data_IF_336745855791
#
_entry.id   IF_336745855791
#
_cell.length_a   1.000
_cell.length_b   1.000
_cell.length_c   1.000
_cell.angle_alpha   90.00
_cell.angle_beta   90.00
_cell.angle_gamma   90.00
#
_symmetry.space_group_name_H-M   'P 1'
#
loop_
_entity.id
_entity.type
_entity.pdbx_description
1 polymer ?
#
# COMPACT_ATOMS: atom_id res chain seq x y z
N UNK A 1 6.06 -9.26 5.56
CA UNK A 1 5.64 -11.01 6.87
C UNK A 1 4.26 -11.43 6.68
N UNK A 2 3.22 -10.76 6.60
CA UNK A 2 2.17 -10.88 6.65
C UNK A 2 1.22 -11.74 5.86
N UNK A 3 2.13 -11.76 4.48
CA UNK A 3 1.76 -12.38 3.36
C UNK A 3 2.07 -14.04 3.21
N UNK A 4 3.63 -13.72 3.91
CA UNK A 4 3.75 -15.51 4.54
C UNK A 4 2.94 -15.92 5.39
N UNK A 5 2.93 -15.46 6.82
CA UNK A 5 2.48 -16.20 7.83
C UNK A 5 1.15 -15.97 7.85
N UNK A 6 0.39 -15.32 7.68
CA UNK A 6 -1.30 -15.10 7.42
C UNK A 6 -1.93 -15.32 6.24
N UNK A 7 -1.60 -15.29 4.80
CA UNK A 7 -2.46 -14.91 3.91
C UNK A 7 -1.76 -16.80 2.86
N UNK A 8 -0.70 -17.13 2.97
CA UNK A 8 -0.31 -18.48 2.85
C UNK A 8 0.42 -17.79 1.48
N UNK A 9 0.95 -16.90 1.19
CA UNK A 9 1.11 -16.46 -0.20
C UNK A 9 2.51 -16.61 -0.51
N UNK A 10 3.51 -17.65 0.02
CA UNK A 10 4.53 -18.50 -0.43
C UNK A 10 4.53 -19.99 -0.28
N UNK A 11 5.73 -20.19 -0.84
CA UNK A 11 6.10 -21.31 -1.12
C UNK A 11 5.89 -22.03 -0.15
N UNK A 12 5.69 -21.95 1.24
CA UNK A 12 5.82 -22.72 2.73
C UNK A 12 4.10 -23.08 2.37
N UNK A 13 3.24 -22.60 1.30
CA UNK A 13 2.06 -23.62 1.61
C UNK A 13 0.61 -22.21 2.27
N UNK A 14 -0.69 -22.64 2.15
CA UNK A 14 -1.43 -21.95 2.17
C UNK A 14 -1.78 -22.23 4.03
N UNK A 15 -0.79 -22.10 5.04
CA UNK A 15 -1.36 -22.42 6.20
C UNK A 15 -0.76 -20.74 6.90
N UNK A 16 -1.48 -20.76 7.68
CA UNK A 16 -1.40 -20.02 9.13
C UNK A 16 -0.71 -20.40 10.30
N UNK A 17 0.50 -19.51 10.31
CA UNK A 17 1.85 -19.28 11.41
C UNK A 17 1.14 -18.73 12.24
N UNK A 18 0.59 -17.85 12.01
CA UNK A 18 0.59 -16.59 13.01
C UNK A 18 -1.34 -16.70 13.63
N UNK A 19 -1.89 -16.61 14.67
CA UNK A 19 -3.15 -16.04 15.05
C UNK A 19 -3.00 -15.01 14.90
N UNK A 20 -3.90 -14.43 14.02
CA UNK A 20 -4.13 -13.03 14.51
C UNK A 20 -4.94 -12.63 15.54
N UNK A 21 -4.58 -11.87 16.83
CA UNK A 21 -5.32 -11.29 17.64
C UNK A 21 -6.80 -10.96 17.34
N UNK A 22 -7.70 -12.01 17.91
CA UNK A 22 -8.90 -11.71 17.52
C UNK A 22 -9.74 -10.69 18.56
N UNK A 23 -9.78 -9.65 17.93
CA UNK A 23 -10.59 -8.47 18.55
C UNK A 23 -11.94 -8.91 18.89
N UNK A 24 -12.45 -9.57 20.04
CA UNK A 24 -13.87 -9.81 20.32
C UNK A 24 -14.01 -10.78 21.12
N UNK A 25 -12.95 -12.10 20.93
CA UNK A 25 -13.63 -12.96 22.43
C UNK A 25 -12.61 -13.13 23.55
N UNK A 26 -13.31 -13.34 24.60
CA UNK A 26 -12.96 -13.10 26.10
C UNK A 26 -11.82 -13.54 26.40
N UNK A 27 -11.12 -13.15 27.39
CA UNK A 27 -9.32 -13.19 27.89
C UNK A 27 -8.86 -14.41 28.03
N UNK A 28 -10.14 -15.08 28.46
CA UNK A 28 -9.35 -16.18 28.94
C UNK A 28 -9.50 -17.73 27.63
N UNK A 29 -10.11 -17.14 26.23
CA UNK A 29 -9.43 -18.19 25.53
C UNK A 29 -8.23 -17.46 24.83
N UNK A 30 -7.31 -17.68 25.54
CA UNK A 30 -5.73 -16.16 25.24
C UNK A 30 -5.43 -17.86 24.07
N UNK A 31 -4.99 -16.77 22.88
CA UNK A 31 -4.12 -17.42 22.14
C UNK A 31 -2.90 -17.82 22.86
N UNK A 32 -2.91 -19.45 22.98
CA UNK A 32 -1.71 -19.97 22.79
C UNK A 32 -1.35 -19.91 21.40
N UNK A 33 -0.57 -18.85 21.04
CA UNK A 33 0.34 -18.33 19.88
C UNK A 33 1.30 -19.89 19.88
N UNK A 34 0.46 -20.04 18.33
CA UNK A 34 1.16 -21.24 18.09
C UNK A 34 2.47 -21.04 17.59
N UNK A 35 3.64 -21.78 18.89
CA UNK A 35 4.83 -21.69 19.02
C UNK A 35 5.36 -22.32 17.03
N UNK A 36 6.22 -21.33 16.43
CA UNK A 36 6.64 -21.78 15.31
C UNK A 36 7.82 -22.19 15.17
N UNK A 37 8.22 -23.35 14.89
CA UNK A 37 9.54 -23.77 15.57
C UNK A 37 10.59 -23.53 14.87
N UNK A 38 11.55 -23.23 15.25
CA UNK A 38 13.24 -22.71 15.19
C UNK A 38 13.22 -22.71 13.54
N UNK A 39 13.06 -23.63 13.21
CA UNK A 39 13.47 -24.12 11.80
C UNK A 39 12.35 -23.15 10.81
N UNK A 40 11.29 -23.48 11.23
CA UNK A 40 9.72 -23.04 10.34
C UNK A 40 10.25 -21.33 10.38
N UNK A 41 10.42 -20.77 11.60
CA UNK A 41 10.47 -19.39 11.42
C UNK A 41 11.73 -18.97 10.58
N UNK A 42 12.83 -19.95 10.74
CA UNK A 42 14.16 -19.57 9.46
C UNK A 42 13.40 -19.83 8.13
N UNK A 43 12.84 -20.12 7.54
CA UNK A 43 12.10 -21.02 6.33
C UNK A 43 11.14 -19.57 6.10
N UNK A 44 10.46 -19.05 7.34
CA UNK A 44 9.58 -17.91 7.02
C UNK A 44 10.41 -16.49 6.91
N UNK A 45 11.25 -16.46 7.37
CA UNK A 45 12.72 -15.37 7.20
C UNK A 45 12.87 -15.02 5.57
N UNK A 46 13.69 -16.86 5.24
CA UNK A 46 14.17 -16.24 4.30
C UNK A 46 12.88 -16.24 3.21
N UNK A 47 11.68 -16.69 2.88
CA UNK A 47 11.02 -16.00 1.98
C UNK A 47 10.27 -14.67 2.02
N UNK A 48 10.24 -14.14 3.44
CA UNK A 48 10.34 -12.23 3.53
C UNK A 48 11.45 -11.93 3.26
N UNK A 49 12.87 -12.29 3.17
CA UNK A 49 14.05 -12.10 2.37
C UNK A 49 13.97 -11.62 0.60
N UNK A 50 13.42 -13.28 0.24
CA UNK A 50 13.11 -13.35 -1.17
C UNK A 50 11.93 -12.32 -1.86
N UNK A 51 10.61 -11.82 -1.29
CA UNK A 51 10.15 -11.06 -1.34
C UNK A 51 10.31 -9.49 -1.01
N UNK A 52 11.23 -9.06 -0.48
CA UNK A 52 11.54 -8.20 -0.10
C UNK A 52 12.90 -7.66 -1.23
N UNK A 53 13.94 -8.41 -1.86
CA UNK A 53 14.50 -8.54 -2.47
C UNK A 53 13.75 -8.58 -4.33
N UNK A 54 12.84 -9.39 -4.49
CA UNK A 54 12.52 -9.37 -5.84
C UNK A 54 11.16 -8.29 -5.33
N UNK A 55 10.81 -7.63 -4.66
CA UNK A 55 10.23 -6.01 -4.63
C UNK A 55 11.31 -5.10 -5.24
N UNK A 56 12.52 -5.06 -3.99
CA UNK A 56 13.16 -3.96 -4.54
C UNK A 56 13.79 -4.43 -6.15
N UNK A 57 14.30 -5.41 -6.81
CA UNK A 57 15.25 -5.47 -8.02
C UNK A 57 13.96 -5.05 -8.84
N UNK A 58 12.53 -5.15 -8.78
CA UNK A 58 11.76 -4.47 -9.42
C UNK A 58 11.10 -3.02 -9.57
N UNK A 59 11.59 -2.38 -8.32
CA UNK A 59 11.49 -0.97 -8.00
C UNK A 59 12.66 -0.66 -8.87
N UNK A 60 13.60 -0.60 -8.41
CA UNK A 60 15.12 -0.35 -9.40
C UNK A 60 15.13 -0.61 -10.47
N UNK A 61 14.91 -1.54 -11.42
CA UNK A 61 14.46 -1.73 -12.81
C UNK A 61 13.49 -0.64 -13.02
N UNK A 62 12.14 -0.54 -12.52
CA UNK A 62 11.07 0.02 -12.72
C UNK A 62 11.76 1.42 -12.84
N UNK A 63 12.23 1.96 -11.90
CA UNK A 63 12.87 3.00 -12.07
C UNK A 63 14.19 3.58 -13.23
N UNK A 64 14.99 2.87 -13.24
CA UNK A 64 15.89 2.44 -13.71
C UNK A 64 15.66 2.88 -15.36
N UNK A 65 14.90 2.16 -15.87
CA UNK A 65 13.76 2.22 -17.19
C UNK A 65 13.54 3.28 -17.46
N UNK A 66 12.63 4.32 -16.50
CA UNK A 66 12.19 5.61 -16.40
C UNK A 66 12.82 6.67 -16.30
N UNK A 67 14.53 6.60 -15.92
CA UNK A 67 15.34 7.33 -15.63
C UNK A 67 15.02 8.95 -15.90
N UNK A 68 15.00 8.99 -17.20
CA UNK A 68 14.89 10.78 -17.72
C UNK A 68 13.14 10.82 -17.30
N UNK A 69 12.71 10.02 -16.99
CA UNK A 69 10.96 10.77 -16.44
C UNK A 69 11.10 11.12 -14.81
N UNK A 70 12.13 10.39 -14.39
CA UNK A 70 12.25 10.56 -12.81
C UNK A 70 13.37 11.87 -12.48
N UNK A 71 14.45 12.52 -13.23
CA UNK A 71 14.98 13.22 -13.16
C UNK A 71 14.19 14.73 -13.81
N UNK A 72 13.28 14.45 -14.95
CA UNK A 72 12.41 15.37 -14.74
C UNK A 72 11.57 15.92 -13.59
N UNK A 73 10.76 14.96 -13.53
CA UNK A 73 10.07 14.87 -11.87
C UNK A 73 11.05 16.11 -11.02
N UNK A 74 12.32 15.54 -10.42
CA UNK A 74 12.92 15.87 -9.73
C UNK A 74 13.51 17.29 -10.14
N UNK A 75 13.47 17.59 -11.09
CA UNK A 75 13.76 19.41 -11.42
C UNK A 75 12.74 20.23 -11.17
N UNK A 76 11.23 19.45 -12.01
CA UNK A 76 10.31 20.02 -11.18
C UNK A 76 10.17 20.66 -9.96
N UNK A 77 10.07 19.22 -8.95
CA UNK A 77 10.12 19.69 -7.64
C UNK A 77 10.85 20.39 -6.96
N UNK A 78 12.19 20.86 -7.85
CA UNK A 78 13.49 21.81 -7.00
C UNK A 78 12.69 23.23 -7.76
N UNK A 79 11.87 23.55 -8.40
CA UNK A 79 10.98 24.42 -9.03
C UNK A 79 9.45 24.98 -7.88
N UNK A 80 9.04 23.69 -8.05
CA UNK A 80 7.62 23.79 -7.60
C UNK A 80 7.97 22.78 -6.65
N UNK A 81 7.72 23.14 -5.33
CA UNK A 81 7.83 22.28 -4.07
C UNK A 81 6.83 20.98 -4.04
N UNK A 82 5.91 21.57 -4.73
CA UNK A 82 4.60 20.36 -4.30
C UNK A 82 4.13 19.78 -6.28
N UNK A 83 3.99 18.99 -6.30
CA UNK A 83 3.40 18.79 -7.79
C UNK A 83 2.11 17.82 -7.97
N UNK A 84 0.92 18.42 -8.41
CA UNK A 84 -0.77 17.75 -7.91
C UNK A 84 -0.18 16.73 -9.08
N UNK A 85 -1.32 15.74 -9.16
CA UNK A 85 -1.46 14.51 -9.62
C UNK A 85 -1.69 14.75 -11.37
N UNK A 86 -2.55 15.90 -11.51
CA UNK A 86 -2.51 16.08 -13.41
C UNK A 86 -1.15 16.40 -13.94
N UNK A 87 -0.31 17.70 -12.96
CA UNK A 87 0.82 17.91 -13.55
C UNK A 87 2.05 16.24 -13.32
N UNK A 88 1.76 15.71 -12.53
CA UNK A 88 2.55 14.47 -12.79
C UNK A 88 2.33 14.06 -14.00
N UNK A 89 0.92 13.41 -14.10
CA UNK A 89 0.56 12.40 -15.37
C UNK A 89 1.10 12.83 -16.70
N UNK A 90 1.26 14.47 -16.48
CA UNK A 90 1.67 15.49 -17.83
C UNK A 90 3.39 14.97 -17.78
N UNK A 91 3.88 15.11 -16.70
CA UNK A 91 5.23 14.56 -16.76
C UNK A 91 6.13 12.82 -17.30
N UNK A 92 4.61 11.97 -16.21
CA UNK A 92 5.69 10.86 -16.42
C UNK A 92 4.42 10.07 -17.43
N UNK A 93 2.82 10.22 -17.93
CA UNK A 93 2.35 9.86 -18.90
C UNK A 93 1.28 9.01 -17.87
N UNK A 94 0.15 9.06 -18.61
CA UNK A 94 -0.87 9.02 -18.07
C UNK A 94 -0.95 7.38 -17.43
N UNK A 95 -1.49 6.76 -16.36
CA UNK A 95 -1.07 4.77 -15.74
C UNK A 95 -1.95 4.22 -17.00
N UNK A 96 -1.33 2.98 -17.17
CA UNK A 96 -1.84 2.06 -18.40
C UNK A 96 -2.91 1.40 -17.49
N UNK A 97 -4.10 1.42 -18.07
CA UNK A 97 -4.99 1.09 -17.73
C UNK A 97 -5.01 -0.73 -17.99
N UNK A 98 -5.32 -1.54 -17.23
CA UNK A 98 -5.24 -2.84 -16.81
C UNK A 98 -7.01 -3.07 -16.96
N UNK A 99 -7.50 -3.20 -18.39
CA UNK A 99 -8.72 -3.68 -17.73
C UNK A 99 -9.87 -2.43 -17.07
N UNK A 100 -10.49 -1.70 -17.91
CA UNK A 100 -12.12 -1.37 -17.48
C UNK A 100 -12.49 0.00 -16.61
N UNK A 101 -11.85 0.07 -15.11
CA UNK A 101 -11.52 0.61 -14.26
C UNK A 101 -10.87 2.24 -13.99
N UNK A 102 -10.60 2.88 -14.91
CA UNK A 102 -10.53 4.44 -15.11
C UNK A 102 -11.72 5.35 -14.54
N UNK A 103 -11.34 5.43 -13.19
CA UNK A 103 -12.46 6.58 -12.69
C UNK A 103 -11.52 8.09 -12.40
N UNK A 104 -11.62 8.78 -13.35
CA UNK A 104 -10.97 10.15 -13.44
C UNK A 104 -11.98 10.67 -12.98
N UNK A 105 -11.53 12.16 -12.19
CA UNK A 105 -12.49 13.11 -11.39
C UNK A 105 -13.34 13.26 -10.68
N UNK A 106 -12.94 13.93 -9.20
CA UNK A 106 -12.49 15.37 -9.38
C UNK A 106 -11.75 15.60 -7.94
N UNK A 107 -11.23 16.16 -7.29
CA UNK A 107 -10.75 16.74 -6.11
C UNK A 107 -10.90 18.00 -6.47
N UNK A 108 -12.34 18.87 -7.35
CA UNK A 108 -12.37 20.35 -6.57
C UNK A 108 -14.14 20.38 -7.11
N UNK A 109 -14.94 20.27 -6.41
CA UNK A 109 -16.10 21.15 -6.26
C UNK A 109 -15.81 21.58 -5.10
N UNK A 110 -15.56 22.83 -4.53
CA UNK A 110 -15.75 24.36 -3.67
C UNK A 110 -16.31 23.82 -2.43
N UNK A 111 -16.03 23.82 -1.37
CA UNK A 111 -16.07 24.19 -0.44
C UNK A 111 -17.19 25.72 -0.12
N UNK A 112 -18.11 25.49 -0.61
CA UNK A 112 -19.33 26.42 -0.38
C UNK A 112 -20.60 25.73 -0.05
N UNK A 113 -21.45 25.81 0.99
CA UNK A 113 -22.77 25.42 1.88
C UNK A 113 -23.04 25.25 3.07
N UNK A 114 -22.61 25.67 4.15
CA UNK A 114 -23.33 25.85 5.14
C UNK A 114 -22.78 27.22 6.14
N UNK A 115 -24.64 28.20 5.43
CA UNK A 115 -24.73 29.36 6.39
C UNK A 115 -25.70 28.10 7.06
N UNK A 116 -25.86 28.87 8.81
CA UNK A 116 -26.30 28.53 9.78
C UNK A 116 -27.77 28.55 9.50
N UNK A 117 -28.17 27.57 10.13
CA UNK A 117 -29.94 27.40 9.65
C UNK A 117 -29.90 27.93 11.30
N UNK A 118 -30.95 29.08 11.33
CA UNK A 118 -31.84 29.61 12.49
C UNK A 118 -32.66 28.16 13.15
N UNK A 119 -31.88 28.01 14.35
CA UNK A 119 -33.30 26.65 15.22
C UNK A 119 -34.37 27.43 15.76
N UNK A 120 -35.07 27.60 15.21
CA UNK A 120 -36.41 28.27 16.01
C UNK A 120 -36.51 27.74 17.47
N UNK A 121 -36.82 27.82 17.97
CA UNK A 121 -37.08 27.11 19.15
C UNK A 121 -38.63 28.04 19.90
N UNK A 122 -39.54 27.00 20.26
CA UNK A 122 -40.71 27.17 20.73
C UNK A 122 -40.74 27.11 21.80
#
# INVERSE_FOLDING_TARGET
REMVTQFGMSDLGPTIFSPRPQFGIWPAFGSEGTQVSPELAAKIDKEIAKFIDEGYKKAKETLSKNRAKLDKVADTLLEKETLDRDEFEQLVGKPVSIDGETKPESASKSANLRKPQKVAQA
#
